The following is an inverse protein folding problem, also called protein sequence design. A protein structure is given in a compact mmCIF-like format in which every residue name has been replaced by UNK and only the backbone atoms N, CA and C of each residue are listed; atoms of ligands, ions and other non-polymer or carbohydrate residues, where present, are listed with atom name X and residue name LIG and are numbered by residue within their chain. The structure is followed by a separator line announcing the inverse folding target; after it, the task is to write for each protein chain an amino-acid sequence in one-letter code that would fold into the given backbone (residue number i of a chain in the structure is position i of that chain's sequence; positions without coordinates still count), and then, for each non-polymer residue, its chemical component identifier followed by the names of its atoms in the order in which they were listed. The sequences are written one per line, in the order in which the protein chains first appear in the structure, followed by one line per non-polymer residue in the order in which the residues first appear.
data_IF_724196696048
#
_entry.id   IF_724196696048
#
_cell.length_a   1.000
_cell.length_b   1.000
_cell.length_c   1.000
_cell.angle_alpha   90.00
_cell.angle_beta   90.00
_cell.angle_gamma   90.00
#
_symmetry.space_group_name_H-M   'P 1'
#
loop_
_entity.id
_entity.type
_entity.pdbx_description
1 polymer ?
#
# COMPACT_ATOMS: atom_id res chain seq x y z
N UNK A 1 13.93 -51.39 37.19
CA UNK A 1 13.85 -52.73 36.70
C UNK A 1 13.77 -52.91 35.27
N UNK A 2 13.97 -52.87 33.83
CA UNK A 2 14.94 -53.28 33.24
C UNK A 2 15.26 -52.35 32.08
N UNK A 3 16.80 -52.31 31.68
CA UNK A 3 16.93 -51.43 30.67
C UNK A 3 17.13 -52.49 29.05
N UNK A 4 16.30 -51.63 28.27
CA UNK A 4 16.80 -52.33 27.11
C UNK A 4 17.37 -51.24 25.89
N UNK A 5 18.40 -51.86 25.43
CA UNK A 5 19.80 -51.03 24.46
C UNK A 5 18.68 -50.60 23.40
N UNK A 6 18.79 -49.62 22.78
CA UNK A 6 19.01 -49.43 20.99
C UNK A 6 20.25 -49.58 20.53
N UNK A 7 20.22 -50.95 19.93
CA UNK A 7 21.33 -51.58 18.90
C UNK A 7 20.94 -50.15 17.21
N UNK A 8 22.05 -49.52 17.13
CA UNK A 8 22.26 -49.05 15.66
C UNK A 8 22.67 -49.62 14.83
N UNK A 9 21.82 -50.09 14.01
CA UNK A 9 22.05 -50.42 12.77
C UNK A 9 23.06 -49.57 11.82
N UNK A 10 23.76 -50.18 11.46
CA UNK A 10 25.12 -49.50 10.35
C UNK A 10 24.16 -50.00 8.91
N UNK A 11 24.69 -48.74 7.76
CA UNK A 11 24.67 -48.66 6.68
C UNK A 11 24.87 -50.30 5.83
N UNK A 12 25.99 -50.93 6.58
CA UNK A 12 26.56 -52.01 5.51
C UNK A 12 25.21 -53.07 6.11
N UNK A 13 24.43 -53.22 7.29
CA UNK A 13 23.95 -54.46 7.06
C UNK A 13 22.25 -54.35 6.24
N UNK A 14 21.83 -52.94 5.96
CA UNK A 14 20.72 -53.25 5.75
C UNK A 14 21.06 -53.88 4.21
N UNK A 15 21.71 -53.77 3.51
CA UNK A 15 22.17 -53.88 1.82
C UNK A 15 22.69 -55.52 1.83
N UNK A 16 22.49 -56.17 2.67
CA UNK A 16 22.75 -57.77 2.94
C UNK A 16 21.34 -58.81 3.09
N UNK A 17 20.14 -58.23 3.37
CA UNK A 17 18.86 -59.33 3.06
C UNK A 17 18.31 -58.70 2.50
N UNK A 18 18.25 -58.80 0.84
CA UNK A 18 17.03 -58.83 -0.43
C UNK A 18 17.90 -59.43 -1.62
N UNK A 19 17.95 -60.97 -1.56
CA UNK A 19 18.13 -61.58 -2.62
C UNK A 19 17.63 -63.00 -2.49
N UNK A 20 16.50 -62.78 -3.08
CA UNK A 20 15.94 -63.72 -3.52
C UNK A 20 14.83 -63.59 -4.67
N UNK A 21 15.32 -63.78 -5.67
CA UNK A 21 14.62 -64.04 -7.04
C UNK A 21 13.12 -64.51 -7.13
N UNK A 22 12.25 -63.82 -7.25
CA UNK A 22 11.07 -64.63 -8.23
C UNK A 22 10.45 -63.60 -9.03
N UNK A 23 10.57 -64.37 -10.36
CA UNK A 23 10.55 -63.87 -11.80
C UNK A 23 9.31 -63.96 -11.83
N UNK A 24 8.55 -62.60 -11.64
CA UNK A 24 6.74 -62.04 -12.39
C UNK A 24 7.30 -61.29 -13.37
N UNK A 25 6.81 -62.15 -14.17
CA UNK A 25 6.41 -61.04 -15.71
C UNK A 25 5.52 -59.95 -15.23
N UNK A 26 5.87 -58.76 -15.02
CA UNK A 26 4.85 -57.99 -14.78
C UNK A 26 4.59 -56.96 -16.68
N UNK A 27 3.07 -57.24 -17.26
CA UNK A 27 2.91 -56.36 -18.24
C UNK A 27 3.00 -55.41 -17.53
N UNK A 28 4.13 -54.72 -17.76
CA UNK A 28 3.82 -52.70 -17.71
C UNK A 28 2.57 -52.37 -18.31
N UNK A 29 1.59 -52.25 -17.30
CA UNK A 29 0.69 -51.66 -17.96
C UNK A 29 1.38 -49.95 -17.61
N UNK A 30 1.56 -49.04 -19.03
CA UNK A 30 2.07 -47.63 -18.61
C UNK A 30 0.75 -46.81 -18.58
N UNK A 31 -0.04 -46.76 -17.27
CA UNK A 31 -0.81 -45.87 -17.12
C UNK A 31 -0.03 -44.43 -17.84
N UNK A 32 -0.47 -43.52 -18.33
CA UNK A 32 -0.11 -42.40 -18.95
C UNK A 32 -0.55 -41.83 -17.73
N UNK A 33 0.64 -41.16 -16.49
CA UNK A 33 0.20 -40.04 -15.62
C UNK A 33 0.11 -38.91 -16.18
N UNK A 34 -1.28 -38.49 -17.02
CA UNK A 34 -1.86 -37.30 -17.36
C UNK A 34 -1.17 -36.64 -15.98
N UNK A 35 0.11 -35.67 -16.07
CA UNK A 35 0.50 -34.96 -15.08
C UNK A 35 -0.50 -33.88 -15.59
N UNK A 36 -1.52 -33.83 -14.77
CA UNK A 36 -2.50 -32.36 -14.23
C UNK A 36 -1.86 -31.18 -14.32
N UNK A 37 -1.48 -31.23 -15.90
CA UNK A 37 -0.80 -29.48 -15.82
C UNK A 37 -1.85 -28.46 -14.90
N UNK A 38 -1.21 -28.38 -13.83
CA UNK A 38 -1.89 -27.44 -13.42
C UNK A 38 -1.54 -25.82 -13.74
N UNK A 39 -2.92 -25.34 -13.59
CA UNK A 39 -2.68 -23.94 -13.88
C UNK A 39 -1.30 -23.15 -13.65
N UNK A 40 -0.84 -22.87 -14.98
CA UNK A 40 -0.02 -21.81 -14.25
C UNK A 40 -0.17 -20.59 -13.62
N UNK A 41 0.34 -20.02 -12.33
CA UNK A 41 -0.23 -18.66 -11.33
C UNK A 41 -0.34 -17.94 -11.97
N UNK A 42 -1.15 -16.62 -11.64
CA UNK A 42 -0.99 -15.33 -11.33
C UNK A 42 0.29 -14.79 -11.56
N UNK A 43 1.50 -14.09 -11.63
CA UNK A 43 2.52 -13.50 -10.75
C UNK A 43 2.15 -12.34 -10.64
N UNK A 44 1.91 -11.77 -8.88
CA UNK A 44 1.48 -10.75 -8.61
C UNK A 44 3.03 -10.20 -8.15
N UNK A 45 3.55 -9.35 -8.35
CA UNK A 45 5.31 -8.50 -8.31
C UNK A 45 4.79 -7.15 -7.09
N UNK A 46 5.04 -7.40 -5.75
CA UNK A 46 4.90 -6.21 -4.79
C UNK A 46 6.10 -5.12 -4.64
N UNK A 47 5.74 -4.42 -5.00
CA UNK A 47 6.96 -3.13 -4.39
C UNK A 47 6.77 -2.28 -3.66
N UNK A 48 6.64 -2.47 -2.39
CA UNK A 48 5.70 -1.98 -0.87
C UNK A 48 7.67 -1.60 0.13
N UNK A 49 7.52 -0.42 1.15
CA UNK A 49 8.05 -0.59 1.90
C UNK A 49 7.77 -1.65 2.89
N UNK A 50 8.58 -2.36 3.54
CA UNK A 50 8.74 -3.45 4.72
C UNK A 50 9.95 -2.91 5.34
N UNK A 51 10.98 -2.04 5.46
CA UNK A 51 11.69 -1.51 6.05
C UNK A 51 11.02 0.02 6.51
N UNK A 52 12.32 1.16 7.56
CA UNK A 52 12.04 2.33 7.98
C UNK A 52 10.87 2.98 7.94
N UNK A 53 10.36 4.22 8.00
CA UNK A 53 9.09 4.79 8.68
C UNK A 53 7.74 4.45 8.04
N UNK A 54 8.15 3.62 7.02
CA UNK A 54 6.93 3.64 6.32
C UNK A 54 6.95 2.00 6.13
N UNK A 55 7.22 1.49 7.24
CA UNK A 55 7.34 -0.23 6.69
C UNK A 55 6.17 -0.74 7.27
N UNK A 56 5.43 -0.21 7.93
CA UNK A 56 3.52 -0.75 8.70
C UNK A 56 2.76 -0.62 7.59
N UNK A 57 3.03 0.70 6.82
CA UNK A 57 2.34 0.79 5.55
C UNK A 57 2.27 -0.35 4.42
N UNK A 58 3.26 -0.67 4.22
CA UNK A 58 3.71 -1.52 3.25
C UNK A 58 2.88 -3.38 4.03
N UNK A 59 2.93 -3.61 4.97
CA UNK A 59 3.30 -4.55 5.50
C UNK A 59 0.75 -4.55 5.57
N UNK A 60 0.38 -3.70 6.18
CA UNK A 60 -0.79 -3.63 5.82
C UNK A 60 -1.66 -3.92 4.45
N UNK A 61 -0.99 -2.83 3.54
CA UNK A 61 -1.49 -2.95 2.33
C UNK A 61 -0.93 -4.52 1.90
N UNK A 62 -0.01 -5.51 1.67
CA UNK A 62 0.13 -6.47 1.22
C UNK A 62 -0.86 -7.81 1.74
N UNK A 63 -0.99 -7.60 3.39
CA UNK A 63 -1.88 -8.43 4.60
C UNK A 63 -2.95 -7.79 4.06
N UNK A 64 -3.59 -7.21 3.49
CA UNK A 64 -4.96 -6.71 3.65
C UNK A 64 -5.42 -7.40 2.00
N UNK A 65 -4.77 -6.86 0.98
CA UNK A 65 -4.33 -7.56 -0.40
C UNK A 65 -4.83 -9.07 -0.09
N UNK A 66 -4.01 -9.56 0.22
CA UNK A 66 -3.73 -11.13 0.35
C UNK A 66 -4.99 -11.78 0.84
N UNK A 67 -5.26 -11.11 2.07
CA UNK A 67 -6.73 -11.26 2.75
C UNK A 67 -7.74 -11.00 1.97
N UNK A 68 -7.97 -10.42 1.09
CA UNK A 68 -9.12 -10.27 0.22
C UNK A 68 -9.06 -11.12 -0.85
N UNK A 69 -7.82 -11.75 -1.51
CA UNK A 69 -7.92 -12.59 -2.51
C UNK A 69 -7.78 -13.80 -2.04
N UNK A 70 -7.56 -14.16 -0.41
CA UNK A 70 -7.69 -15.22 0.33
C UNK A 70 -9.29 -15.59 0.61
N UNK A 71 -9.95 -14.16 0.62
CA UNK A 71 -11.64 -14.40 0.35
C UNK A 71 -12.10 -15.05 -0.69
N UNK A 72 -11.27 -14.70 -2.12
CA UNK A 72 -11.95 -15.49 -3.01
C UNK A 72 -11.46 -16.98 -3.37
N UNK A 73 -11.00 -17.46 -2.69
CA UNK A 73 -10.33 -18.86 -2.53
C UNK A 73 -8.88 -18.95 -2.97
N UNK A 74 -7.70 -17.75 -2.52
CA UNK A 74 -6.88 -17.73 -2.87
C UNK A 74 -6.66 -17.70 -4.51
N UNK A 75 -7.35 -17.34 -5.62
CA UNK A 75 -7.77 -17.71 -6.94
C UNK A 75 -7.44 -15.84 -7.31
N UNK A 76 -7.03 -15.74 -8.60
CA UNK A 76 -7.61 -14.98 -9.11
C UNK A 76 -8.09 -15.47 -10.57
N UNK A 77 -9.00 -15.13 -10.62
CA UNK A 77 -9.64 -15.58 -12.96
C UNK A 77 -9.44 -17.13 -12.62
N UNK A 78 -10.01 -18.10 -11.15
CA UNK A 78 -9.65 -19.46 -11.47
C UNK A 78 -8.25 -20.08 -10.96
N UNK A 79 -7.10 -19.05 -11.64
CA UNK A 79 -5.56 -19.67 -11.28
C UNK A 79 -5.42 -19.16 -10.09
N UNK A 80 -4.11 -20.52 -9.22
CA UNK A 80 -3.59 -19.82 -7.86
C UNK A 80 -2.48 -18.55 -8.06
N UNK A 81 -1.99 -17.78 -7.12
CA UNK A 81 -1.26 -16.72 -7.45
C UNK A 81 0.11 -17.01 -6.78
N UNK A 82 1.12 -16.05 -7.01
CA UNK A 82 2.48 -15.95 -6.80
C UNK A 82 2.92 -15.09 -6.64
N UNK A 83 2.98 -14.67 -5.31
CA UNK A 83 3.71 -13.04 -5.06
C UNK A 83 4.96 -13.36 -4.94
N UNK A 84 5.58 -12.40 -6.05
CA UNK A 84 7.12 -12.03 -5.74
C UNK A 84 7.67 -10.40 -5.14
N UNK A 85 7.43 -10.47 -3.86
CA UNK A 85 7.40 -9.59 -3.05
C UNK A 85 9.08 -8.94 -2.71
N UNK A 86 9.08 -7.58 -2.69
CA UNK A 86 10.32 -6.63 -2.30
C UNK A 86 10.37 -5.44 -1.94
N UNK A 87 10.92 -5.38 -1.17
CA UNK A 87 10.94 -4.19 -0.33
C UNK A 87 11.67 -3.30 -0.91
N UNK A 88 10.63 -1.98 -1.26
CA UNK A 88 11.13 -0.79 -1.91
C UNK A 88 12.03 0.36 -1.24
N UNK A 89 12.35 0.25 -0.36
CA UNK A 89 12.98 0.71 0.81
C UNK A 89 12.57 2.55 0.96
N UNK A 90 11.82 2.70 -0.05
CA UNK A 90 11.61 3.88 -0.45
C UNK A 90 12.90 4.78 -1.23
N UNK A 91 13.83 3.99 -1.72
CA UNK A 91 14.64 4.49 -2.46
C UNK A 91 14.55 4.46 -4.07
N UNK A 92 14.46 5.43 -4.54
CA UNK A 92 14.12 5.35 -5.91
C UNK A 92 15.04 4.98 -7.22
N UNK A 93 16.23 5.10 -6.89
CA UNK A 93 16.99 4.02 -7.93
C UNK A 93 17.46 2.98 -7.46
N UNK A 94 17.03 2.76 -5.93
CA UNK A 94 16.86 0.72 -6.33
C UNK A 94 15.56 0.48 -6.36
N UNK A 95 14.70 0.89 -6.47
CA UNK A 95 13.30 0.61 -6.49
C UNK A 95 13.33 0.23 -8.32
N UNK A 96 14.11 0.87 -9.30
CA UNK A 96 14.42 1.26 -10.69
C UNK A 96 14.58 -0.36 -10.56
N UNK A 97 15.53 -0.92 -10.53
CA UNK A 97 16.33 -2.03 -10.85
C UNK A 97 15.39 -3.02 -10.22
N UNK A 98 14.42 -3.01 -9.05
CA UNK A 98 13.48 -4.17 -8.18
C UNK A 98 12.49 -3.90 -9.62
N UNK A 99 11.88 -2.98 -10.14
CA UNK A 99 11.45 -3.15 -11.11
C UNK A 99 11.52 -3.66 -12.18
N UNK A 100 12.52 -3.61 -12.85
CA UNK A 100 12.77 -4.41 -14.03
C UNK A 100 13.66 -5.79 -13.54
N UNK A 101 13.71 -6.02 -12.20
CA UNK A 101 13.70 -7.53 -11.61
C UNK A 101 12.47 -7.87 -11.75
N UNK A 102 11.19 -7.26 -10.95
CA UNK A 102 9.87 -8.16 -11.68
C UNK A 102 9.56 -8.21 -12.52
N UNK A 103 9.86 -7.26 -13.65
CA UNK A 103 9.27 -7.20 -15.43
C UNK A 103 9.95 -8.39 -16.01
N UNK A 104 11.04 -8.34 -15.94
CA UNK A 104 11.98 -8.97 -17.10
C UNK A 104 13.00 -10.30 -16.63
N UNK A 105 12.72 -10.71 -14.87
CA UNK A 105 13.35 -11.84 -14.40
C UNK A 105 12.19 -12.97 -13.74
N UNK A 106 11.35 -11.87 -13.21
CA UNK A 106 10.21 -12.99 -12.43
C UNK A 106 9.21 -13.10 -13.03
N UNK A 107 8.92 -12.28 -14.43
CA UNK A 107 8.07 -12.01 -15.38
C UNK A 107 6.57 -12.37 -14.92
N UNK A 108 6.45 -10.81 -13.88
CA UNK A 108 5.60 -10.60 -12.93
C UNK A 108 3.90 -10.23 -14.07
N UNK A 109 2.87 -10.66 -14.18
CA UNK A 109 1.73 -10.42 -14.81
C UNK A 109 1.44 -9.18 -14.47
N UNK A 110 1.69 -8.80 -12.93
CA UNK A 110 0.73 -7.57 -12.19
C UNK A 110 2.43 -7.19 -11.63
N UNK A 111 2.19 -5.42 -11.43
CA UNK A 111 3.22 -4.74 -9.61
C UNK A 111 2.11 -4.35 -9.51
N UNK A 112 2.04 -4.64 -7.83
CA UNK A 112 1.21 -3.57 -6.91
C UNK A 112 2.41 -3.07 -6.52
N UNK A 113 1.98 -2.03 -6.08
CA UNK A 113 3.24 -0.70 -5.49
C UNK A 113 3.01 0.72 -6.10
N UNK A 114 4.07 1.47 -5.67
CA UNK A 114 4.46 1.60 -4.52
C UNK A 114 3.72 2.54 -3.23
N UNK A 115 4.51 2.62 -2.13
CA UNK A 115 3.75 3.90 -1.44
C UNK A 115 4.45 5.27 -1.85
N UNK A 116 6.06 5.11 -2.21
CA UNK A 116 6.33 6.93 -2.09
C UNK A 116 6.35 7.08 -3.42
N UNK A 117 5.85 8.14 -3.51
CA UNK A 117 5.54 9.07 -4.72
C UNK A 117 6.76 9.13 -6.02
N UNK A 118 7.77 9.51 -5.41
CA UNK A 118 9.11 9.47 -6.60
C UNK A 118 8.90 8.41 -7.07
N UNK A 119 8.61 6.45 -6.33
CA UNK A 119 9.28 5.63 -7.13
C UNK A 119 7.71 5.71 -7.89
N UNK A 120 6.64 5.38 -7.44
CA UNK A 120 5.31 5.91 -8.52
C UNK A 120 5.56 6.47 -9.67
N UNK A 121 6.31 7.70 -9.61
CA UNK A 121 6.29 8.41 -10.81
C UNK A 121 7.28 7.89 -11.98
N UNK A 122 8.35 7.23 -11.36
CA UNK A 122 9.90 6.63 -12.04
C UNK A 122 8.68 5.42 -12.26
N UNK A 123 7.70 4.19 -11.86
CA UNK A 123 7.21 3.32 -11.65
C UNK A 123 6.42 3.55 -13.62
N UNK A 124 5.46 4.68 -13.35
CA UNK A 124 4.89 4.98 -14.19
C UNK A 124 5.62 5.44 -15.71
N UNK A 125 6.60 6.06 -15.67
CA UNK A 125 7.41 6.30 -16.84
C UNK A 125 8.11 5.35 -17.70
N UNK A 126 8.55 4.01 -16.29
CA UNK A 126 9.29 2.98 -16.81
C UNK A 126 8.24 1.81 -17.59
N UNK A 127 7.00 1.85 -17.25
CA UNK A 127 6.09 0.97 -17.15
C UNK A 127 4.71 1.26 -18.37
N UNK A 128 4.64 2.28 -18.06
CA UNK A 128 3.24 2.38 -19.54
C UNK A 128 3.36 2.10 -20.76
N UNK A 129 4.34 1.67 -21.34
CA UNK A 129 4.77 1.14 -22.40
C UNK A 129 4.89 -0.78 -22.73
N UNK A 130 5.24 -0.75 -20.72
CA UNK A 130 5.61 -2.36 -20.65
C UNK A 130 4.21 -3.29 -20.81
N UNK A 131 4.41 -4.53 -20.90
CA UNK A 131 3.61 -5.31 -21.34
C UNK A 131 2.93 -6.44 -19.82
N UNK A 132 3.12 -4.84 -18.85
CA UNK A 132 2.27 -5.25 -17.19
C UNK A 132 1.36 -4.30 -16.88
N UNK A 133 0.27 -4.86 -15.57
CA UNK A 133 -0.85 -4.38 -15.59
C UNK A 133 -0.15 -4.01 -13.86
N UNK A 134 -0.32 -2.32 -13.48
CA UNK A 134 0.51 -1.92 -12.41
C UNK A 134 -0.93 -1.13 -11.99
N UNK A 135 -1.12 -1.83 -10.22
CA UNK A 135 -1.94 -0.94 -9.66
C UNK A 135 -0.99 -0.28 -8.23
N UNK A 136 -1.29 0.95 -8.13
CA UNK A 136 -0.73 1.70 -7.52
C UNK A 136 -2.03 2.26 -6.18
N UNK A 137 -1.59 1.25 -5.21
CA UNK A 137 -2.50 1.31 -4.27
C UNK A 137 -2.18 2.58 -2.91
N UNK A 138 -0.89 3.15 -3.13
CA UNK A 138 -0.88 4.66 -2.45
C UNK A 138 -0.28 5.60 -2.55
N UNK A 139 0.71 5.31 -3.72
CA UNK A 139 1.66 6.41 -4.07
C UNK A 139 0.57 7.60 -4.53
N UNK A 140 0.62 8.93 -4.03
CA UNK A 140 -0.73 9.78 -4.38
C UNK A 140 0.19 10.58 -5.37
N UNK A 141 0.86 10.68 -5.99
CA UNK A 141 1.62 11.74 -7.22
C UNK A 141 0.58 12.00 -8.23
N UNK A 142 0.23 13.06 -8.46
CA UNK A 142 -0.82 13.66 -9.22
C UNK A 142 -0.36 13.23 -10.57
N UNK A 143 0.47 13.01 -10.88
CA UNK A 143 1.31 12.51 -12.62
C UNK A 143 1.02 11.24 -12.87
N UNK A 144 0.87 10.03 -12.00
CA UNK A 144 0.73 8.87 -12.32
C UNK A 144 -0.81 8.65 -13.26
N UNK A 145 -1.61 9.25 -12.80
CA UNK A 145 -3.13 9.19 -13.42
C UNK A 145 -3.14 10.33 -14.28
N UNK A 146 -2.09 11.51 -14.11
CA UNK A 146 -2.37 12.95 -14.87
C UNK A 146 -1.88 12.56 -15.89
N UNK A 147 -0.56 13.68 -16.08
CA UNK A 147 0.44 13.32 -17.64
C UNK A 147 1.05 11.43 -17.73
N UNK A 148 1.43 10.71 -17.13
CA UNK A 148 1.41 9.47 -17.21
C UNK A 148 0.35 8.28 -17.26
N UNK A 149 -0.95 9.11 -17.49
CA UNK A 149 -1.84 8.06 -17.39
C UNK A 149 -1.56 7.24 -18.49
N UNK A 150 -1.48 6.04 -18.20
CA UNK A 150 -1.56 4.82 -19.29
C UNK A 150 -2.51 3.90 -19.23
N UNK A 151 -2.97 2.86 -20.02
CA UNK A 151 -4.17 1.95 -20.28
C UNK A 151 -3.86 0.72 -19.20
N UNK A 152 -2.62 0.66 -18.65
CA UNK A 152 -2.09 -0.38 -18.05
C UNK A 152 -1.55 -0.13 -16.76
N UNK A 153 -1.64 1.34 -16.41
CA UNK A 153 -1.88 1.51 -14.78
C UNK A 153 -2.87 2.31 -14.24
N UNK A 154 -3.62 1.64 -12.99
CA UNK A 154 -4.58 1.87 -12.49
C UNK A 154 -4.10 2.08 -10.75
N UNK A 155 -5.33 3.73 -10.27
CA UNK A 155 -4.64 3.58 -8.95
C UNK A 155 -5.82 3.46 -8.03
N UNK A 156 -6.26 3.06 -7.14
CA UNK A 156 -7.01 2.09 -6.24
C UNK A 156 -7.14 3.09 -5.28
N UNK A 157 -6.41 3.86 -4.51
CA UNK A 157 -6.84 5.42 -3.82
C UNK A 157 -7.29 6.37 -4.05
N UNK A 158 -6.16 7.36 -4.08
CA UNK A 158 -6.05 8.82 -3.85
C UNK A 158 -5.18 9.54 -5.20
N UNK A 159 -4.91 10.83 -5.13
CA UNK A 159 -4.62 11.80 -5.61
C UNK A 159 -3.98 12.36 -4.17
N UNK A 160 -2.88 12.96 -4.71
CA UNK A 160 -2.31 14.11 -3.51
C UNK A 160 -3.14 15.23 -2.82
N UNK A 161 -3.46 15.73 -4.52
CA UNK A 161 -5.11 16.94 -4.70
C UNK A 161 -6.44 16.47 -3.99
N UNK A 162 -6.68 15.36 -4.24
CA UNK A 162 -7.87 14.60 -3.48
C UNK A 162 -7.73 14.74 -1.95
N UNK A 163 -6.75 14.91 -1.58
CA UNK A 163 -6.79 14.50 -0.32
C UNK A 163 -6.24 15.78 0.72
N UNK A 164 -6.00 16.42 0.12
CA UNK A 164 -5.00 18.19 0.66
C UNK A 164 -6.44 19.02 0.13
N UNK A 165 -6.48 19.48 -0.75
CA UNK A 165 -7.76 20.30 -1.27
C UNK A 165 -8.71 20.82 -0.45
N UNK A 166 -9.63 19.55 0.57
CA UNK A 166 -10.38 19.82 1.08
C UNK A 166 -10.57 20.74 2.20
N UNK A 167 -8.76 20.24 2.84
CA UNK A 167 -8.76 21.01 4.00
C UNK A 167 -8.31 22.53 4.31
N UNK A 168 -8.15 22.92 3.26
CA UNK A 168 -8.21 24.81 2.68
C UNK A 168 -9.65 25.22 3.50
N UNK A 169 -10.37 25.22 2.28
CA UNK A 169 -12.16 25.48 2.63
C UNK A 169 -12.73 25.31 4.32
N UNK A 170 -12.34 23.52 4.86
CA UNK A 170 -12.37 23.65 6.26
C UNK A 170 -11.82 24.08 7.27
N UNK A 171 -10.20 24.57 7.24
CA UNK A 171 -9.76 25.78 7.68
C UNK A 171 -10.34 26.68 8.23
N UNK A 172 -10.53 27.31 6.42
CA UNK A 172 -11.35 28.92 6.52
C UNK A 172 -12.31 29.25 7.17
N UNK A 173 -13.35 27.83 7.02
CA UNK A 173 -14.54 27.58 7.42
C UNK A 173 -14.34 27.42 9.41
N UNK A 174 -13.32 27.02 10.07
CA UNK A 174 -13.38 27.14 11.16
C UNK A 174 -12.59 28.19 11.85
N UNK A 175 -12.19 29.23 10.80
CA UNK A 175 -11.83 30.49 11.02
C UNK A 175 -9.90 30.56 11.37
N UNK A 176 -9.55 29.62 10.53
CA UNK A 176 -7.95 30.16 10.40
C UNK A 176 -7.99 30.34 9.35
N UNK A 177 -7.03 31.73 9.92
CA UNK A 177 -6.57 32.28 8.26
C UNK A 177 -5.20 32.36 7.85
N UNK A 178 -4.04 32.05 9.29
CA UNK A 178 -2.81 32.71 8.99
C UNK A 178 -1.99 30.99 9.37
N UNK A 179 -1.80 30.20 8.54
CA UNK A 179 -1.23 28.89 8.11
C UNK A 179 0.33 29.06 7.72
N UNK A 180 1.68 27.96 8.85
CA UNK A 180 2.04 27.28 8.51
C UNK A 180 2.13 25.96 7.76
N UNK A 181 2.99 25.73 6.51
CA UNK A 181 3.11 24.91 6.18
C UNK A 181 4.40 23.61 6.73
N UNK A 182 4.30 22.45 7.23
CA UNK A 182 5.40 22.02 7.69
C UNK A 182 5.44 20.50 6.80
N UNK A 183 5.88 19.54 6.14
CA UNK A 183 5.97 18.75 5.21
C UNK A 183 7.03 18.18 5.11
N UNK A 184 7.37 16.38 4.47
CA UNK A 184 8.37 16.22 3.98
C UNK A 184 8.88 16.68 2.44
N UNK A 185 9.55 16.79 2.28
CA UNK A 185 9.93 17.38 0.84
C UNK A 185 10.42 16.33 0.09
N UNK A 186 9.23 15.47 -0.84
CA UNK A 186 9.64 15.18 -1.81
C UNK A 186 7.85 14.99 -2.05
N UNK A 187 7.91 14.33 -3.54
CA UNK A 187 6.82 14.65 -4.42
C UNK A 187 5.26 14.85 -3.49
N UNK A 188 4.69 13.36 -3.00
CA UNK A 188 3.74 13.79 -2.30
C UNK A 188 3.58 15.10 -1.29
N UNK A 189 4.37 15.56 -0.25
CA UNK A 189 4.30 16.43 0.33
C UNK A 189 3.94 18.25 -0.36
N UNK A 190 5.30 17.70 -1.23
CA UNK A 190 5.09 18.86 -2.29
C UNK A 190 3.82 19.15 -2.84
N UNK A 191 3.00 18.43 -3.60
CA UNK A 191 1.43 18.82 -4.05
C UNK A 191 0.73 18.35 -3.33
N UNK A 192 0.88 17.65 -1.92
CA UNK A 192 -0.16 18.20 -0.77
C UNK A 192 -0.24 19.82 -0.26
N UNK A 193 1.08 20.12 -0.47
CA UNK A 193 1.38 21.80 0.08
C UNK A 193 0.95 22.81 -1.05
N UNK A 194 0.96 22.64 -2.24
CA UNK A 194 0.44 22.79 -3.18
C UNK A 194 -1.15 22.83 -3.66
N UNK A 195 -1.95 22.04 -3.09
CA UNK A 195 -3.40 21.55 -3.53
C UNK A 195 -4.06 22.50 -2.24
N UNK A 196 -3.27 22.21 -1.01
CA UNK A 196 -3.40 22.95 0.28
C UNK A 196 -3.87 24.27 -0.19
N UNK A 197 -2.49 25.06 -0.66
CA UNK A 197 -2.43 26.40 -0.92
C UNK A 197 -3.44 27.43 -2.23
N UNK A 198 -3.90 26.31 -3.15
CA UNK A 198 -4.74 26.31 -4.41
C UNK A 198 -6.08 26.88 -3.90
N UNK A 199 -6.47 25.90 -2.65
CA UNK A 199 -7.71 26.13 -1.99
C UNK A 199 -8.09 27.40 -1.02
N UNK A 200 -6.56 27.10 -0.29
CA UNK A 200 -6.65 28.19 0.65
C UNK A 200 -6.38 29.74 0.73
N UNK A 201 -5.49 30.05 0.07
CA UNK A 201 -5.05 31.27 -0.47
C UNK A 201 -6.40 31.75 -1.29
N UNK A 202 -6.93 31.51 -1.84
CA UNK A 202 -7.94 31.64 -2.68
C UNK A 202 -9.25 32.45 -2.14
N UNK A 203 -9.33 31.60 -0.71
CA UNK A 203 -10.20 31.62 -0.18
C UNK A 203 -10.40 32.65 1.34
N UNK A 204 -9.43 33.36 0.83
CA UNK A 204 -8.49 35.03 1.83
C UNK A 204 -7.71 33.95 3.00
N UNK A 205 -7.21 32.84 2.79
CA UNK A 205 -6.48 32.22 3.75
C UNK A 205 -4.58 32.83 3.75
N UNK A 206 -4.10 32.52 4.61
CA UNK A 206 -2.28 33.33 4.05
C UNK A 206 -1.44 32.30 4.88
N UNK A 207 -0.45 31.96 3.42
CA UNK A 207 0.59 31.36 4.14
C UNK A 207 1.97 31.84 5.02
N UNK A 208 1.93 31.86 6.22
CA UNK A 208 2.62 32.67 6.43
C UNK A 208 4.13 32.07 6.05
N UNK A 209 4.46 30.81 6.37
CA UNK A 209 5.65 30.47 6.12
C UNK A 209 5.69 29.01 5.10
N UNK A 210 6.49 28.39 4.52
CA UNK A 210 6.40 27.30 3.49
C UNK A 210 7.88 26.70 4.34
N UNK A 211 7.50 25.42 4.58
CA UNK A 211 9.02 24.98 5.69
C UNK A 211 8.90 23.22 5.33
N UNK A 212 9.38 23.02 4.12
CA UNK A 212 9.51 21.95 3.62
C UNK A 212 11.29 21.52 4.31
N UNK A 213 10.40 19.88 5.43
CA UNK A 213 11.37 18.70 5.93
C UNK A 213 12.23 17.72 5.14
N UNK A 214 13.36 17.61 5.30
CA UNK A 214 14.05 16.31 4.54
C UNK A 214 13.29 15.34 4.77
N UNK A 215 13.36 14.36 3.82
CA UNK A 215 12.79 13.11 3.93
C UNK A 215 13.93 11.93 4.25
N UNK A 216 13.81 10.99 5.01
CA UNK A 216 12.68 10.87 5.80
C UNK A 216 13.25 11.50 7.00
N UNK A 217 13.89 12.66 7.04
CA UNK A 217 14.28 13.18 8.29
C UNK A 217 13.73 13.25 9.52
N UNK A 218 13.71 13.32 10.93
CA UNK A 218 12.17 13.24 11.85
C UNK A 218 13.02 14.64 13.00
N UNK A 219 14.12 15.36 12.68
CA UNK A 219 14.55 16.44 13.58
C UNK A 219 13.55 18.17 13.33
N UNK A 220 12.30 18.16 14.30
CA UNK A 220 11.50 18.65 14.22
C UNK A 220 11.63 20.37 15.21
N UNK A 221 12.26 20.11 16.14
CA UNK A 221 12.48 21.65 16.97
C UNK A 221 12.88 22.83 16.32
N UNK A 222 13.87 23.02 15.70
CA UNK A 222 14.20 24.35 14.99
C UNK A 222 12.77 24.32 14.01
N UNK A 223 12.04 23.78 13.23
CA UNK A 223 10.87 24.17 12.80
C UNK A 223 9.55 24.52 13.72
N UNK A 224 9.62 23.49 14.86
CA UNK A 224 8.64 24.10 15.69
C UNK A 224 9.07 25.38 16.92
N UNK A 225 10.57 25.56 16.69
CA UNK A 225 11.00 27.00 17.48
C UNK A 225 10.33 28.30 16.27
N UNK A 226 10.43 28.52 15.13
CA UNK A 226 9.85 29.16 14.37
C UNK A 226 8.31 28.98 13.81
N UNK A 227 7.80 28.08 13.82
CA UNK A 227 5.94 28.13 14.55
C UNK A 227 6.32 29.28 15.75
N UNK A 228 6.25 28.37 16.52
CA UNK A 228 5.91 29.27 17.94
C UNK A 228 6.24 31.11 17.85
N UNK A 229 6.84 31.34 17.19
CA UNK A 229 7.60 32.63 16.46
C UNK A 229 6.98 33.47 16.09
N UNK A 230 6.16 32.75 14.78
CA UNK A 230 5.54 33.42 13.82
C UNK A 230 4.21 33.17 14.03
N UNK A 231 3.45 32.22 15.56
CA UNK A 231 2.02 32.74 16.19
C UNK A 231 1.11 32.44 15.23
N UNK A 232 1.17 31.33 14.31
CA UNK A 232 0.48 30.68 13.45
C UNK A 232 -1.53 30.64 13.78
N UNK A 233 -2.36 30.80 13.23
CA UNK A 233 -3.48 30.27 13.36
C UNK A 233 -3.73 28.44 13.87
N UNK A 234 -2.92 27.97 12.76
CA UNK A 234 -2.35 26.62 13.07
C UNK A 234 -1.37 26.20 11.71
N UNK A 235 -1.54 24.98 12.03
CA UNK A 235 -0.12 24.20 10.93
C UNK A 235 -1.11 23.25 10.14
N UNK A 236 -0.52 23.60 9.04
CA UNK A 236 -1.26 22.20 7.98
C UNK A 236 0.18 21.25 7.56
N UNK A 237 0.16 20.01 7.84
CA UNK A 237 1.21 19.59 7.95
C UNK A 237 0.95 17.98 6.70
N UNK A 238 2.05 17.33 6.37
CA UNK A 238 2.01 15.76 5.98
C UNK A 238 3.47 15.52 6.62
N UNK A 239 2.62 14.15 6.77
CA UNK A 239 3.77 12.91 7.69
C UNK A 239 2.95 12.19 7.98
N UNK A 240 3.66 10.91 8.02
CA UNK A 240 3.38 9.52 8.09
C UNK A 240 4.53 8.52 8.37
N UNK A 241 3.52 7.44 9.08
CA UNK A 241 3.91 6.39 9.74
C UNK A 241 4.76 6.37 11.05
N UNK A 242 5.90 5.85 11.40
CA UNK A 242 6.69 6.03 12.78
C UNK A 242 7.45 7.59 12.55
N UNK A 243 7.60 8.73 11.02
CA UNK A 243 7.84 10.08 11.50
C UNK A 243 6.74 10.78 12.08
N UNK A 244 5.41 10.55 11.62
CA UNK A 244 4.17 11.22 11.92
C UNK A 244 4.06 11.07 13.81
N UNK A 245 4.15 9.38 14.04
CA UNK A 245 4.29 9.35 15.60
C UNK A 245 5.27 10.24 16.52
N UNK A 246 6.79 10.43 15.82
CA UNK A 246 7.32 11.47 16.33
C UNK A 246 7.21 12.75 16.50
N UNK A 247 6.80 13.58 14.82
CA UNK A 247 6.05 14.86 14.68
C UNK A 247 5.22 14.84 15.71
N UNK A 248 4.44 14.12 16.06
CA UNK A 248 3.09 14.75 16.85
C UNK A 248 4.10 14.83 18.51
N UNK A 249 4.57 13.61 18.88
CA UNK A 249 4.95 13.60 19.99
C UNK A 249 6.00 14.72 20.57
N UNK A 250 6.79 15.19 19.56
CA UNK A 250 7.50 16.65 19.51
C UNK A 250 7.03 18.01 19.43
N UNK A 251 5.93 18.04 18.71
CA UNK A 251 5.15 18.94 18.74
C UNK A 251 4.69 19.34 20.23
N UNK A 252 3.95 18.19 20.67
CA UNK A 252 3.17 18.54 22.34
C UNK A 252 4.31 18.36 23.31
N UNK A 253 5.65 18.07 23.05
CA UNK A 253 7.23 17.97 23.80
C UNK A 253 7.32 19.78 23.89
N UNK A 254 7.18 20.81 22.65
CA UNK A 254 7.25 21.58 22.45
C UNK A 254 6.34 23.27 22.93
N UNK A 255 5.44 22.13 23.67
CA UNK A 255 4.36 23.06 24.13
C UNK A 255 3.52 23.50 22.94
N UNK A 256 3.10 23.21 22.47
CA UNK A 256 2.67 23.73 20.74
C UNK A 256 0.79 23.37 20.91
N UNK A 257 1.15 21.80 21.13
CA UNK A 257 -0.44 21.02 21.30
C UNK A 257 -1.35 21.75 22.27
N UNK A 258 -2.56 22.07 21.53
CA UNK A 258 -3.32 22.78 22.74
C UNK A 258 -3.45 24.33 22.44
N UNK A 259 -2.00 24.77 21.48
CA UNK A 259 -2.27 26.42 22.05
C UNK A 259 -2.21 27.03 20.09
N UNK A 260 -1.44 25.77 19.34
CA UNK A 260 -1.60 26.09 17.76
C UNK A 260 -2.28 24.74 17.12
N UNK A 261 -3.34 24.62 16.84
CA UNK A 261 -4.00 23.99 16.18
C UNK A 261 -3.24 22.93 15.05
N UNK A 262 -2.85 22.04 14.92
CA UNK A 262 -2.61 21.21 14.08
C UNK A 262 -3.28 20.37 13.24
N UNK A 263 -3.64 20.41 11.53
CA UNK A 263 -4.00 19.90 10.84
C UNK A 263 -3.29 19.40 9.70
N UNK A 264 -3.73 18.31 8.85
CA UNK A 264 -2.73 17.26 7.75
C UNK A 264 -3.71 16.45 7.14
N UNK A 265 -2.81 15.76 6.27
CA UNK A 265 -3.08 14.61 5.83
C UNK A 265 -2.74 13.51 5.86
N UNK A 266 -3.07 12.33 6.12
CA UNK A 266 -2.04 11.03 6.64
C UNK A 266 -1.74 10.83 8.14
N UNK A 267 -1.84 12.18 9.13
CA UNK A 267 -0.53 12.00 9.66
C UNK A 267 -1.49 11.56 11.36
N UNK A 268 -2.79 11.37 11.44
CA UNK A 268 -3.37 9.80 12.75
C UNK A 268 -3.50 8.99 11.94
N UNK A 269 -3.22 8.36 10.81
CA UNK A 269 -3.97 7.60 10.14
C UNK A 269 -3.31 6.40 10.45
N UNK A 270 -3.54 5.51 11.39
CA UNK A 270 -2.76 4.62 11.84
C UNK A 270 -1.51 4.68 12.40
N UNK A 271 -1.37 5.72 12.73
CA UNK A 271 -0.29 6.12 13.84
C UNK A 271 -0.98 6.87 15.27
N UNK A 272 -2.34 6.99 15.42
CA UNK A 272 -2.80 7.49 16.50
C UNK A 272 -2.74 7.07 17.70
N UNK A 273 -2.75 5.15 17.84
CA UNK A 273 -2.31 5.24 18.77
C UNK A 273 -0.89 5.11 19.41
N UNK A 274 0.16 5.24 18.40
CA UNK A 274 1.24 4.95 18.74
C UNK A 274 2.06 6.27 19.55
N UNK A 275 0.87 7.51 18.80
CA UNK A 275 1.33 9.24 19.24
C UNK A 275 0.47 9.24 20.66
N UNK A 276 -0.56 8.46 20.76
CA UNK A 276 -1.19 8.72 21.96
C UNK A 276 -1.95 10.06 22.38
N UNK A 277 -1.86 10.72 23.80
CA UNK A 277 -2.46 11.86 24.15
C UNK A 277 -1.69 13.02 22.80
N UNK A 278 -0.53 12.68 22.29
CA UNK A 278 0.06 13.71 21.66
C UNK A 278 -1.01 13.84 20.25
N UNK A 279 -1.53 12.78 20.02
CA UNK A 279 -2.62 12.96 18.80
C UNK A 279 -3.89 13.62 18.71
N UNK A 280 -4.58 14.02 20.14
CA UNK A 280 -5.75 14.54 21.03
C UNK A 280 -6.01 15.68 19.89
N UNK A 281 -7.11 16.14 19.52
CA UNK A 281 -7.41 17.16 18.87
C UNK A 281 -7.09 17.63 17.35
N UNK A 282 -6.19 16.79 16.90
CA UNK A 282 -5.49 16.86 15.14
C UNK A 282 -6.96 16.78 14.46
N UNK A 283 -6.71 16.97 13.34
CA UNK A 283 -7.81 16.84 12.25
C UNK A 283 -7.04 16.70 10.77
N UNK A 284 -7.61 15.80 10.44
CA UNK A 284 -6.74 15.01 9.13
C UNK A 284 -7.76 15.05 7.89
N UNK A 285 -7.43 15.50 7.08
CA UNK A 285 -8.56 15.53 5.73
C UNK A 285 -7.93 13.96 4.65
N UNK A 286 -8.58 13.29 4.47
CA UNK A 286 -8.28 11.77 4.04
C UNK A 286 -10.07 11.25 3.09
N UNK A 287 -9.54 10.21 2.10
CA UNK A 287 -10.12 9.29 1.52
C UNK A 287 -10.78 8.06 2.31
N UNK A 288 -10.57 8.32 3.22
CA UNK A 288 -11.33 7.34 4.15
C UNK A 288 -10.95 7.46 5.61
N UNK A 289 -12.13 7.04 6.54
CA UNK A 289 -12.09 6.42 8.24
C UNK A 289 -12.55 5.18 8.62
N UNK A 290 -11.54 4.89 9.86
CA UNK A 290 -12.31 3.66 10.36
C UNK A 290 -13.26 3.91 10.60
N UNK A 291 -14.19 4.96 11.18
CA UNK A 291 -15.27 5.20 11.70
C UNK A 291 -16.44 5.19 10.49
N UNK A 292 -16.34 5.32 9.59
CA UNK A 292 -17.47 4.80 8.45
C UNK A 292 -18.31 3.74 8.85
N UNK A 293 -19.62 4.24 9.22
CA UNK A 293 -20.45 3.41 9.79
C UNK A 293 -21.29 2.74 8.92
N UNK A 294 -20.63 1.84 7.82
CA UNK A 294 -21.12 0.58 6.67
C UNK A 294 -21.01 -0.54 7.06
N UNK A 295 -21.71 -1.78 6.32
CA UNK A 295 -21.72 -2.70 6.69
C UNK A 295 -20.20 -3.31 5.98
N UNK A 296 -19.50 -2.62 4.83
CA UNK A 296 -18.32 -3.52 4.23
C UNK A 296 -17.31 -2.78 5.35
N UNK A 297 -17.16 -1.78 5.37
CA UNK A 297 -16.13 -1.57 6.37
C UNK A 297 -16.16 -2.09 7.86
N UNK A 298 -17.49 -2.20 8.88
CA UNK A 298 -17.41 -3.22 9.68
C UNK A 298 -16.96 -4.48 9.31
N UNK A 299 -16.98 -5.40 8.49
CA UNK A 299 -16.88 -6.65 7.99
C UNK A 299 -15.62 -6.24 7.70
N UNK A 300 -14.72 -5.79 7.15
CA UNK A 300 -14.04 -5.58 6.84
C UNK A 300 -12.45 -5.45 7.92
N UNK A 301 -12.93 -4.50 8.82
CA UNK A 301 -12.18 -4.39 10.26
C UNK A 301 -11.87 -5.73 11.05
N UNK A 302 -13.37 -6.91 10.74
CA UNK A 302 -13.04 -7.57 11.90
C UNK A 302 -12.81 -8.46 10.85
N UNK A 303 -12.53 -8.71 10.03
CA UNK A 303 -11.54 -9.45 9.07
C UNK A 303 -10.37 -9.46 8.69
N UNK A 304 -10.13 -8.01 8.49
CA UNK A 304 -8.50 -7.65 8.75
C UNK A 304 -8.11 -7.89 10.37
N UNK A 305 -8.50 -7.90 11.48
CA UNK A 305 -8.12 -8.10 13.06
C UNK A 305 -7.72 -9.73 12.87
N UNK A 306 -8.89 -10.09 12.66
CA UNK A 306 -8.73 -11.37 12.28
C UNK A 306 -7.49 -12.25 11.78
N UNK A 307 -7.41 -11.75 10.37
CA UNK A 307 -6.47 -12.25 9.96
C UNK A 307 -4.87 -11.88 10.74
N UNK A 308 -4.78 -10.59 10.86
CA UNK A 308 -3.29 -10.07 10.92
C UNK A 308 -3.39 -10.16 12.13
N UNK A 309 -4.08 -9.99 13.43
CA UNK A 309 -4.15 -9.20 15.09
C UNK A 309 -3.99 -7.88 15.49
N UNK A 310 -3.97 -7.21 14.05
CA UNK A 310 -3.68 -5.71 13.81
C UNK A 310 -5.18 -4.84 13.62
N UNK A 311 -5.44 -3.94 13.64
CA UNK A 311 -6.40 -2.91 13.30
C UNK A 311 -6.36 -2.62 11.99
N UNK A 312 -7.21 -2.03 11.30
CA UNK A 312 -7.14 -2.29 9.90
C UNK A 312 -7.17 -0.23 10.09
N UNK A 313 -6.25 0.19 8.92
CA UNK A 313 -6.35 1.78 9.18
C UNK A 313 -6.32 1.70 7.11
N UNK A 314 -6.36 3.46 6.99
CA UNK A 314 -6.35 3.35 5.76
C UNK A 314 -5.40 2.92 4.76
N UNK A 315 -4.09 2.13 5.13
CA UNK A 315 -3.21 1.34 4.17
C UNK A 315 -3.71 -0.27 3.98
N UNK A 316 -4.26 -0.42 5.23
CA UNK A 316 -4.86 -2.01 4.76
C UNK A 316 -6.21 -1.60 3.64
N UNK A 317 -7.20 -0.53 3.59
CA UNK A 317 -8.24 -0.82 2.84
C UNK A 317 -7.83 -0.31 1.69
N UNK A 318 -6.72 0.15 1.44
CA UNK A 318 -5.86 0.49 0.00
C UNK A 318 -5.40 -0.83 -1.03
N UNK A 319 -4.75 -1.88 0.03
CA UNK A 319 -4.64 -3.44 -0.11
C UNK A 319 -5.91 -4.42 -0.44
N UNK A 320 -6.85 -3.65 0.59
CA UNK A 320 -8.03 -4.45 -0.14
C UNK A 320 -8.79 -4.20 -1.47
N UNK A 321 -8.94 -2.83 -1.38
CA UNK A 321 -9.24 -2.15 -2.82
C UNK A 321 -8.47 -2.97 -3.91
N UNK A 322 -6.98 -2.77 -4.29
CA UNK A 322 -6.19 -3.35 -5.00
C UNK A 322 -6.49 -5.09 -5.39
N UNK A 323 -6.41 -5.76 -4.16
CA UNK A 323 -6.75 -7.11 -4.29
C UNK A 323 -8.21 -6.94 -4.90
N UNK A 324 -9.39 -6.54 -4.40
CA UNK A 324 -10.71 -6.20 -5.07
C UNK A 324 -10.42 -6.24 -6.84
N UNK A 325 -9.49 -5.15 -7.43
CA UNK A 325 -9.37 -4.90 -8.40
C UNK A 325 -8.78 -6.26 -9.09
N UNK A 326 -7.80 -6.60 -9.02
CA UNK A 326 -6.87 -7.70 -9.15
C UNK A 326 -8.23 -8.87 -9.90
N UNK A 327 -9.07 -9.05 -8.73
CA UNK A 327 -10.23 -10.49 -8.45
C UNK A 327 -10.85 -10.28 -9.52
N UNK A 328 -11.77 -8.50 -10.18
CA UNK A 328 -12.60 -8.36 -10.72
C UNK A 328 -12.40 -8.27 -11.96
N UNK A 329 -11.08 -7.75 -12.63
CA UNK A 329 -9.77 -7.65 -13.57
C UNK A 329 -10.04 -8.92 -14.25
N UNK A 330 -9.51 -10.10 -13.05
CA UNK A 330 -9.12 -11.34 -13.65
C UNK A 330 -10.46 -12.20 -14.11
N UNK A 331 -11.27 -12.02 -13.13
CA UNK A 331 -12.23 -12.91 -13.56
C UNK A 331 -13.46 -12.48 -14.34
N UNK A 332 -13.32 -11.37 -14.98
CA UNK A 332 -13.67 -10.33 -15.88
C UNK A 332 -13.17 -11.42 -17.60
N UNK A 333 -11.74 -11.54 -17.31
CA UNK A 333 -10.72 -12.63 -18.46
C UNK A 333 -10.72 -14.38 -18.38
N UNK A 334 -11.62 -14.73 -17.30
CA UNK A 334 -11.02 -15.83 -16.99
C UNK A 334 -9.72 -16.46 -16.84
N UNK A 335 -9.29 -15.38 -16.07
CA UNK A 335 -8.08 -15.55 -15.38
C UNK A 335 -6.98 -15.43 -16.63
N UNK A 336 -7.27 -14.79 -18.06
CA UNK A 336 -5.90 -14.90 -19.22
C UNK A 336 -5.63 -13.62 -18.88
N UNK A 337 -3.57 -13.89 -18.61
CA UNK A 337 -3.58 -12.48 -18.11
C UNK A 337 -2.68 -12.03 -19.43
N UNK A 338 -3.20 -13.12 -20.80
CA UNK A 338 -2.54 -12.30 -21.93
C UNK A 338 -3.80 -11.68 -22.93
N UNK A 339 -4.89 -11.68 -22.26
CA UNK A 339 -5.72 -10.93 -23.28
C UNK A 339 -5.95 -9.12 -21.97
N UNK A 340 -4.59 -8.42 -23.05
CA UNK A 340 -4.39 -7.58 -21.97
C UNK A 340 -5.48 -6.36 -22.41
N UNK A 341 -5.65 -5.97 -23.41
CA UNK A 341 -7.06 -4.88 -23.99
C UNK A 341 -8.59 -5.37 -22.92
N UNK A 342 -8.82 -6.67 -23.20
CA UNK A 342 -10.26 -6.85 -22.25
C UNK A 342 -9.97 -6.77 -21.02
N UNK A 343 -8.66 -7.27 -20.05
CA UNK A 343 -8.06 -7.13 -18.53
C UNK A 343 -8.40 -6.01 -18.53
N UNK A 344 -7.69 -4.89 -18.86
CA UNK A 344 -7.80 -3.21 -18.66
C UNK A 344 -9.08 -2.46 -18.60
N UNK A 345 -9.66 -3.17 -20.06
CA UNK A 345 -11.56 -2.76 -19.95
C UNK A 345 -12.38 -3.31 -18.46
N UNK A 346 -12.34 -4.87 -18.32
CA UNK A 346 -12.58 -5.26 -17.77
C UNK A 346 -12.12 -4.39 -16.51
N UNK A 347 -11.14 -3.87 -16.07
CA UNK A 347 -10.47 -3.41 -14.63
C UNK A 347 -10.84 -2.16 -14.23
N UNK A 348 -11.01 -1.33 -16.13
CA UNK A 348 -11.71 -0.50 -16.07
C UNK A 348 -13.08 -0.08 -15.76
N UNK A 349 -13.94 -0.92 -16.28
CA UNK A 349 -15.39 -0.84 -15.57
C UNK A 349 -15.88 -1.18 -14.28
N UNK A 350 -14.66 -2.04 -13.32
CA UNK A 350 -14.38 -2.56 -12.24
C UNK A 350 -15.61 -1.43 -11.32
N UNK A 351 -16.36 -2.18 -10.49
CA UNK A 351 -17.67 -1.75 -9.71
C UNK A 351 -16.61 -2.51 -7.93
N UNK A 352 -15.90 -1.24 -7.34
CA UNK A 352 -15.09 -1.99 -6.42
C UNK A 352 -16.33 -0.94 -4.98
N UNK A 353 -16.50 -2.37 -4.18
CA UNK A 353 -17.54 -2.40 -3.21
C UNK A 353 -16.27 -2.39 -2.05
N UNK A 354 -16.29 -1.09 -1.72
CA UNK A 354 -14.66 -0.40 -0.74
C UNK A 354 -15.74 -0.50 0.50
N UNK A 355 -14.85 -0.87 1.91
CA UNK A 355 -14.99 -0.43 3.03
C UNK A 355 -15.14 1.42 3.38
N UNK A 356 -14.59 2.02 2.40
CA UNK A 356 -14.87 3.44 1.67
C UNK A 356 -16.15 3.81 1.15
N UNK A 357 -17.00 3.18 0.56
CA UNK A 357 -17.76 3.23 -0.09
C UNK A 357 -17.55 3.03 -1.58
N UNK A 358 -18.78 2.29 -2.26
CA UNK A 358 -18.90 2.01 -3.41
C UNK A 358 -17.49 2.93 -4.51
N UNK A 359 -16.88 2.61 -5.49
CA UNK A 359 -16.38 3.75 -6.25
C UNK A 359 -15.81 2.37 -7.74
N UNK A 360 -15.72 3.71 -9.21
CA UNK A 360 -15.47 3.00 -9.67
C UNK A 360 -14.23 3.81 -10.58
N UNK A 361 -13.78 3.74 -12.19
CA UNK A 361 -13.09 4.20 -12.35
C UNK A 361 -12.84 5.04 -13.22
N UNK A 362 -12.48 6.51 -13.57
CA UNK A 362 -12.60 7.14 -14.36
C UNK A 362 -12.40 7.13 -16.07
N UNK A 363 -12.75 7.32 -17.21
CA UNK A 363 -12.37 7.04 -18.00
C UNK A 363 -10.70 7.49 -18.53
N UNK A 364 -10.48 8.03 -17.88
CA UNK A 364 -9.18 8.59 -17.94
C UNK A 364 -8.33 8.21 -16.66
N UNK A 365 -8.54 6.78 -16.39
CA UNK A 365 -7.99 5.63 -15.39
C UNK A 365 -8.97 5.58 -14.14
#
# INVERSE_FOLDING_TARGET
MSKIFKKNMTRREFVKTTSTAVAVTAVSSVIPTFAIGGVAPVKVGVLLPFTGTYAKLGSHILDAMKMRIAQNGDKLGGRPVEYKVIDSEMNVPKSTQRVNKLVKKEKADFIVGPVHSGIGINMARMLKDENVTVIVPNAGANQITGELCAPNIFRTSFTSWQTAYPAGPAMLKAGLKRVVLLYWNYAFGKQTAAAFTESFVPGGGEIVADMPTPFPKTEFQSFFTKVAALKPDAVFTFYSGGGAIKFMKDYAAAGLQGKIPLWGTFLTEGTAKGAGAAAEGIKSTLHYSTELDNPVNVKFKADFKKATGDDADVFAIQGFDAGSLLIQGLDGVNGDTGARMELHNAMQSAKIDSPRGMFTFSKAN
#
